data_IF_913194626705
#
_entry.id   IF_913194626705
#
_cell.length_a   1.000
_cell.length_b   1.000
_cell.length_c   1.000
_cell.angle_alpha   90.00
_cell.angle_beta   90.00
_cell.angle_gamma   90.00
#
_symmetry.space_group_name_H-M   'P 1'
#
loop_
_entity.id
_entity.type
_entity.pdbx_description
1 polymer ?
#
# COMPACT_ATOMS: atom_id res chain seq x y z
N UNK A 1 -5.41 -21.78 -23.51
CA UNK A 1 -4.45 -21.46 -22.08
C UNK A 1 -4.43 -19.75 -22.33
N UNK A 2 -4.80 -19.17 -20.94
CA UNK A 2 -4.44 -17.75 -21.33
C UNK A 2 -2.48 -17.04 -21.23
N UNK A 3 -2.80 -16.25 -21.61
CA UNK A 3 -1.13 -15.90 -21.92
C UNK A 3 -0.40 -15.26 -20.84
N UNK A 4 -0.21 -15.74 -20.30
CA UNK A 4 1.00 -14.99 -19.00
C UNK A 4 1.36 -13.31 -18.99
N UNK A 5 1.03 -12.77 -18.49
CA UNK A 5 0.95 -11.40 -18.25
C UNK A 5 2.28 -11.30 -17.66
N UNK A 6 2.84 -9.98 -18.12
CA UNK A 6 4.23 -9.17 -17.12
C UNK A 6 3.20 -8.09 -16.76
N UNK A 7 3.36 -8.20 -15.06
CA UNK A 7 3.03 -7.22 -15.01
C UNK A 7 4.27 -5.96 -14.15
N UNK A 8 3.97 -4.81 -14.80
CA UNK A 8 5.30 -3.62 -14.35
C UNK A 8 5.59 -3.39 -12.61
N UNK A 9 5.07 -4.12 -11.78
CA UNK A 9 5.05 -4.43 -11.01
C UNK A 9 5.65 -5.48 -9.94
N UNK A 10 5.49 -6.66 -11.01
CA UNK A 10 6.29 -8.49 -10.45
C UNK A 10 7.41 -8.18 -11.36
N UNK A 11 8.75 -8.67 -11.31
CA UNK A 11 9.78 -8.97 -11.78
C UNK A 11 9.50 -10.34 -12.64
N UNK A 12 8.82 -10.78 -12.48
CA UNK A 12 8.70 -11.83 -12.75
C UNK A 12 6.85 -12.31 -13.24
N UNK A 13 7.08 -13.33 -14.59
CA UNK A 13 5.72 -13.60 -15.26
C UNK A 13 4.51 -14.00 -14.09
N UNK A 14 3.22 -13.27 -13.87
CA UNK A 14 2.46 -14.28 -13.62
C UNK A 14 1.07 -14.94 -13.98
N UNK A 15 0.35 -16.07 -13.77
CA UNK A 15 -0.93 -16.51 -14.52
C UNK A 15 -1.88 -15.67 -13.86
N UNK A 16 -1.94 -14.81 -12.92
CA UNK A 16 -3.38 -13.96 -12.30
C UNK A 16 -3.07 -12.47 -13.06
N UNK A 17 -4.09 -11.92 -13.25
CA UNK A 17 -4.17 -10.42 -13.89
C UNK A 17 -4.74 -9.63 -12.89
N UNK A 18 -3.89 -8.67 -12.23
CA UNK A 18 -4.97 -7.48 -11.30
C UNK A 18 -4.63 -5.92 -12.18
N UNK A 19 -5.62 -5.33 -11.82
CA UNK A 19 -5.89 -3.95 -12.03
C UNK A 19 -4.70 -3.03 -11.34
N UNK A 20 -3.91 -2.31 -12.26
CA UNK A 20 -3.38 -1.66 -11.07
C UNK A 20 -4.25 -0.44 -10.72
N UNK A 21 -5.84 -0.38 -10.80
CA UNK A 21 -6.61 0.28 -10.40
C UNK A 21 -6.97 -0.41 -9.10
N UNK A 22 -6.42 -1.38 -8.64
CA UNK A 22 -6.70 -1.85 -7.18
C UNK A 22 -5.00 -1.93 -6.37
N UNK A 23 -3.88 -1.83 -6.96
CA UNK A 23 -2.37 -1.85 -6.98
C UNK A 23 -2.22 -0.49 -6.33
N UNK A 24 -2.30 0.63 -6.90
CA UNK A 24 -2.32 1.69 -6.23
C UNK A 24 -2.54 2.42 -4.88
N UNK A 25 -3.84 1.90 -4.59
CA UNK A 25 -4.29 2.32 -3.73
C UNK A 25 -3.49 1.53 -2.21
N UNK A 26 -3.15 0.19 -2.52
CA UNK A 26 -2.27 -0.40 -1.39
C UNK A 26 -1.09 0.37 -1.43
N UNK A 27 -0.41 0.42 -2.74
CA UNK A 27 0.87 0.54 -2.53
C UNK A 27 1.12 2.21 -1.85
N UNK A 28 -0.05 3.36 -2.46
CA UNK A 28 0.06 4.81 -1.80
C UNK A 28 0.10 4.59 -0.68
N UNK A 29 -0.76 3.88 0.37
CA UNK A 29 -0.99 3.37 2.03
C UNK A 29 0.27 3.61 2.50
N UNK A 30 1.67 3.28 1.60
CA UNK A 30 2.99 3.32 2.26
C UNK A 30 3.47 4.66 2.78
N UNK A 31 3.20 5.90 1.36
CA UNK A 31 3.60 7.11 1.50
C UNK A 31 3.25 7.67 3.39
N UNK A 32 2.52 7.03 4.13
CA UNK A 32 2.30 7.18 5.47
C UNK A 32 3.54 6.86 6.51
N UNK A 33 4.29 6.18 6.01
CA UNK A 33 6.05 5.95 6.32
C UNK A 33 6.97 7.16 6.12
N UNK A 34 6.56 7.81 5.09
CA UNK A 34 7.82 8.43 4.80
C UNK A 34 7.84 9.99 5.83
N UNK A 35 9.20 9.65 6.21
CA UNK A 35 9.75 10.96 6.85
C UNK A 35 10.64 12.21 6.11
N UNK A 36 10.78 13.71 5.89
CA UNK A 36 11.52 14.51 5.39
C UNK A 36 12.59 14.53 6.80
N UNK A 37 13.78 14.50 6.76
CA UNK A 37 15.05 15.13 7.20
C UNK A 37 15.34 16.60 6.89
N UNK A 38 14.46 17.70 7.18
CA UNK A 38 14.68 19.18 6.80
C UNK A 38 16.54 19.38 6.51
N UNK A 39 17.46 18.74 7.43
CA UNK A 39 18.93 18.85 7.91
C UNK A 39 19.62 18.14 6.52
N UNK A 40 18.91 16.79 6.10
CA UNK A 40 19.75 16.64 5.15
C UNK A 40 19.38 16.43 3.72
N UNK A 41 17.75 17.23 3.47
CA UNK A 41 17.08 17.45 2.40
C UNK A 41 16.58 15.97 1.67
N UNK A 42 16.70 14.53 2.48
CA UNK A 42 16.20 13.24 2.44
C UNK A 42 14.85 13.00 2.86
N UNK A 43 14.66 11.88 1.92
CA UNK A 43 13.11 11.14 2.56
C UNK A 43 13.48 10.04 3.23
N UNK A 44 13.37 9.47 4.10
CA UNK A 44 13.34 8.28 4.70
C UNK A 44 12.27 7.92 5.43
N UNK A 45 12.64 6.54 5.39
CA UNK A 45 10.99 5.70 6.06
C UNK A 45 11.53 5.58 7.84
N UNK A 46 10.10 5.89 8.15
CA UNK A 46 10.22 5.48 10.06
C UNK A 46 10.37 4.08 10.19
N UNK A 47 10.13 3.13 9.52
CA UNK A 47 9.87 1.78 9.03
C UNK A 47 10.10 1.46 8.33
N UNK A 48 10.65 0.11 8.47
CA UNK A 48 10.63 -1.03 7.41
C UNK A 48 9.09 -0.73 6.80
N UNK A 49 8.81 -0.43 5.52
CA UNK A 49 7.48 -0.85 4.59
C UNK A 49 7.35 -2.33 4.67
N UNK A 50 8.15 -3.36 4.53
CA UNK A 50 7.92 -5.08 4.57
C UNK A 50 7.54 -5.19 5.60
N UNK A 51 8.22 -4.57 7.05
CA UNK A 51 7.70 -5.19 8.07
C UNK A 51 6.28 -4.62 8.44
N UNK A 52 5.95 -2.89 7.91
CA UNK A 52 4.20 -3.12 8.18
C UNK A 52 3.39 -3.43 7.67
N UNK A 53 3.95 -3.52 6.14
CA UNK A 53 3.02 -4.49 5.02
C UNK A 53 2.66 -5.87 6.00
N UNK A 54 3.76 -6.93 6.79
CA UNK A 54 3.57 -8.20 7.17
C UNK A 54 2.33 -7.83 8.52
N UNK A 55 2.59 -7.20 9.30
CA UNK A 55 1.41 -6.33 10.28
C UNK A 55 -0.17 -6.11 9.56
N UNK A 56 0.22 -5.79 8.12
CA UNK A 56 -1.25 -4.99 7.79
C UNK A 56 -2.24 -4.90 6.41
N UNK A 57 -1.11 -5.59 5.80
CA UNK A 57 -1.20 -5.87 4.35
C UNK A 57 -2.18 -6.56 4.23
N UNK A 58 -3.18 -7.60 4.88
CA UNK A 58 -4.34 -8.39 4.75
C UNK A 58 -5.16 -7.51 5.32
N UNK A 59 -5.29 -6.11 5.69
CA UNK A 59 -6.22 -5.37 6.06
C UNK A 59 -6.57 -4.38 4.84
N UNK A 60 -5.36 -3.91 4.37
CA UNK A 60 -5.40 -2.57 3.31
C UNK A 60 -5.86 -3.59 2.38
N UNK A 61 -5.74 -4.70 1.25
CA UNK A 61 -6.15 -5.67 0.90
C UNK A 61 -7.66 -6.00 0.87
N UNK A 62 -8.04 -6.61 1.56
CA UNK A 62 -9.17 -6.39 2.14
C UNK A 62 -9.99 -5.11 2.14
N UNK A 63 -9.56 -3.87 2.49
CA UNK A 63 -10.47 -2.71 2.15
C UNK A 63 -10.43 -2.45 0.72
N UNK A 64 -9.40 -3.03 0.23
CA UNK A 64 -9.54 -2.64 -0.87
C UNK A 64 -10.41 -3.44 -2.39
N UNK A 65 -10.57 -4.31 -1.81
CA UNK A 65 -11.62 -5.41 -2.50
C UNK A 65 -13.13 -5.11 -1.94
N UNK A 66 -12.95 -4.64 -0.57
CA UNK A 66 -14.71 -4.71 0.12
C UNK A 66 -14.82 -3.26 -0.67
N UNK A 67 -14.21 -2.08 -1.11
CA UNK A 67 -14.24 -1.13 -1.35
C UNK A 67 -15.02 -0.85 -2.66
N UNK A 68 -14.91 -1.95 -3.53
CA UNK A 68 -15.53 -0.97 -4.80
C UNK A 68 -15.03 -2.85 -5.58
N UNK A 69 -15.68 -3.28 -6.26
CA UNK A 69 -15.90 -4.48 -7.56
C UNK A 69 -15.12 -4.33 -9.02
N UNK A 70 -15.17 -2.70 -9.43
CA UNK A 70 -14.42 -1.85 -10.34
C UNK A 70 -13.26 -1.59 -9.81
N UNK A 71 -12.05 -2.22 -10.77
CA UNK A 71 -10.83 -1.36 -10.38
C UNK A 71 -10.72 -0.12 -10.86
N UNK A 72 -11.11 0.53 -11.81
CA UNK A 72 -10.91 1.77 -12.44
C UNK A 72 -11.97 3.13 -11.29
N UNK A 73 -12.83 2.60 -10.93
CA UNK A 73 -13.45 2.77 -9.64
C UNK A 73 -12.17 2.77 -8.51
N UNK A 74 -12.31 2.20 -7.75
CA UNK A 74 -10.92 1.85 -6.90
C UNK A 74 -10.18 2.56 -6.75
N UNK A 75 -9.54 2.51 -7.98
CA UNK A 75 -8.36 3.72 -8.29
C UNK A 75 -8.44 5.39 -8.42
N UNK A 76 -9.82 5.21 -8.29
CA UNK A 76 -10.29 6.92 -8.25
C UNK A 76 -10.91 7.52 -7.25
N UNK A 77 -10.96 6.09 -6.14
CA UNK A 77 -12.20 6.04 -5.08
C UNK A 77 -10.91 7.01 -3.46
N UNK A 78 -11.27 7.96 -3.68
CA UNK A 78 -9.83 9.19 -2.42
C UNK A 78 -10.60 8.57 -1.35
N UNK A 79 -11.71 7.48 -0.72
CA UNK A 79 -11.78 7.29 0.83
C UNK A 79 -11.14 6.09 0.97
N UNK A 80 -10.95 5.29 -0.82
CA UNK A 80 -10.40 4.22 -0.11
C UNK A 80 -9.05 4.50 0.16
N UNK A 81 -8.19 5.59 -1.11
CA UNK A 81 -6.44 5.92 -0.53
C UNK A 81 -6.27 6.30 0.75
N UNK A 82 -7.53 7.08 1.42
CA UNK A 82 -7.41 7.71 2.79
C UNK A 82 -7.41 6.22 3.53
N UNK A 83 -8.40 5.67 3.75
CA UNK A 83 -8.43 4.63 4.62
C UNK A 83 -7.68 3.93 4.90
N UNK A 84 -6.90 3.18 3.46
CA UNK A 84 -5.29 2.40 3.56
C UNK A 84 -4.51 3.04 4.51
N UNK A 85 -4.66 4.71 3.70
CA UNK A 85 -3.01 5.18 4.42
C UNK A 85 -3.29 5.47 5.70
N UNK A 86 -4.89 5.23 6.63
CA UNK A 86 -4.91 5.87 7.93
C UNK A 86 -4.67 4.34 8.69
N UNK A 87 -4.54 3.27 7.87
CA UNK A 87 -4.29 1.81 8.42
C UNK A 87 -2.72 1.71 8.59
N UNK A 88 -2.11 2.12 7.33
CA UNK A 88 -0.57 2.13 7.74
C UNK A 88 -0.32 3.42 8.67
N UNK A 89 -0.78 4.51 8.95
CA UNK A 89 -0.49 5.34 9.84
C UNK A 89 -0.79 5.07 10.95
N UNK A 90 -1.59 4.22 11.61
CA UNK A 90 -2.28 3.87 12.42
C UNK A 90 -1.37 2.58 13.18
N UNK A 91 -0.55 1.74 12.69
CA UNK A 91 0.29 1.14 12.80
C UNK A 91 1.95 1.07 12.78
N UNK A 92 2.34 2.48 12.09
CA UNK A 92 3.43 3.07 12.14
C UNK A 92 3.34 3.74 13.96
N UNK A 93 2.39 4.38 14.17
CA UNK A 93 1.73 5.19 15.52
C UNK A 93 2.32 4.01 16.26
N UNK A 94 1.27 3.14 16.45
CA UNK A 94 1.19 1.82 17.66
C UNK A 94 2.83 1.36 18.27
N UNK A 95 3.92 1.46 16.78
CA UNK A 95 4.84 0.80 16.78
C UNK A 95 6.00 1.53 17.14
N UNK A 96 5.74 2.70 16.93
CA UNK A 96 6.50 4.52 17.85
C UNK A 96 6.34 3.81 19.37
N UNK A 97 5.17 3.97 19.90
CA UNK A 97 4.61 4.27 21.46
C UNK A 97 5.21 2.53 21.87
N UNK A 98 5.69 1.64 20.99
CA UNK A 98 5.73 0.27 22.08
C UNK A 98 7.64 0.66 21.62
N UNK A 99 8.62 1.34 20.96
CA UNK A 99 9.09 1.68 21.29
C UNK A 99 10.17 2.55 21.65
N UNK A 100 9.38 3.30 22.91
CA UNK A 100 9.28 4.13 23.95
C UNK A 100 9.14 3.23 25.27
#
# INVERSE_FOLDING_TARGET
>A
MKPKRSYSFLGNMSNYSISSGYIYPVFGAFRALLKFRKESEEVEWIFDPIEIWNEVGSSIIQNTFESNNNPQLAGNDKQLWLSNYRIVETQSLRKQLRNH
#
